data_IF_383758808266
#
_entry.id   IF_383758808266
#
_cell.length_a   1.000
_cell.length_b   1.000
_cell.length_c   1.000
_cell.angle_alpha   90.00
_cell.angle_beta   90.00
_cell.angle_gamma   90.00
#
_symmetry.space_group_name_H-M   'P 1'
#
loop_
_entity.id
_entity.type
_entity.pdbx_description
1 polymer ?
#
# COMPACT_ATOMS: atom_id res chain seq x y z
N UNK A 1 -16.56 -38.16 6.35
CA UNK A 1 -16.79 -37.30 5.34
C UNK A 1 -17.31 -35.94 5.97
N UNK A 2 -15.81 -35.18 6.25
CA UNK A 2 -16.05 -34.27 6.96
C UNK A 2 -16.32 -32.81 5.90
N UNK A 3 -17.27 -32.39 4.97
CA UNK A 3 -16.65 -31.53 4.07
C UNK A 3 -18.42 -29.99 4.72
N UNK A 4 -17.56 -29.73 5.24
CA UNK A 4 -18.34 -28.40 6.27
C UNK A 4 -17.03 -27.65 7.17
N UNK A 5 -16.39 -27.60 7.23
CA UNK A 5 -15.54 -26.83 7.69
C UNK A 5 -15.40 -25.56 6.46
N UNK A 6 -15.28 -25.59 5.06
CA UNK A 6 -14.70 -24.83 4.19
C UNK A 6 -16.02 -23.69 3.79
N UNK A 7 -17.24 -24.20 4.52
CA UNK A 7 -18.42 -23.42 4.06
C UNK A 7 -18.55 -22.26 4.47
N UNK A 8 -18.26 -22.40 6.13
CA UNK A 8 -18.50 -21.64 7.65
C UNK A 8 -17.52 -20.16 7.07
N UNK A 9 -16.56 -20.53 6.46
CA UNK A 9 -15.53 -19.33 6.18
C UNK A 9 -15.69 -18.11 5.27
N UNK A 10 -16.25 -19.03 4.57
CA UNK A 10 -16.96 -18.62 3.29
C UNK A 10 -18.15 -17.33 3.47
N UNK A 11 -19.20 -18.36 4.15
CA UNK A 11 -20.36 -17.12 4.60
C UNK A 11 -20.35 -16.11 5.67
N UNK A 12 -19.51 -15.90 6.40
CA UNK A 12 -18.84 -15.23 7.05
C UNK A 12 -18.08 -14.34 6.43
N UNK A 13 -17.50 -14.44 5.67
CA UNK A 13 -16.79 -13.75 4.69
C UNK A 13 -17.35 -12.62 3.71
N UNK A 14 -18.57 -13.51 3.33
CA UNK A 14 -19.30 -12.76 1.71
C UNK A 14 -20.12 -11.77 2.19
N UNK A 15 -20.92 -11.80 3.76
CA UNK A 15 -21.64 -10.89 3.94
C UNK A 15 -20.69 -9.59 4.33
N UNK A 16 -19.37 -9.35 4.44
CA UNK A 16 -19.46 -7.88 4.90
C UNK A 16 -18.12 -7.27 3.78
N UNK A 17 -17.47 -8.46 2.63
CA UNK A 17 -16.44 -8.01 2.10
C UNK A 17 -16.52 -7.25 0.53
N UNK A 18 -16.17 -6.17 0.50
CA UNK A 18 -16.30 -5.98 -1.27
C UNK A 18 -15.14 -6.61 -1.86
N UNK A 19 -16.07 -7.00 -3.12
CA UNK A 19 -14.72 -7.59 -3.70
C UNK A 19 -13.21 -7.63 -3.64
N UNK A 20 -12.78 -9.09 -3.92
CA UNK A 20 -11.24 -9.19 -3.44
C UNK A 20 -10.31 -8.18 -4.54
N UNK A 21 -9.30 -7.43 -4.30
CA UNK A 21 -8.54 -6.56 -5.16
C UNK A 21 -8.05 -7.38 -6.35
N UNK A 22 -8.51 -6.95 -7.51
CA UNK A 22 -7.84 -7.74 -9.17
C UNK A 22 -6.87 -7.26 -9.11
N UNK A 23 -5.82 -8.19 -9.80
CA UNK A 23 -4.63 -7.78 -9.77
C UNK A 23 -3.67 -9.10 -9.18
N UNK A 24 -2.04 -8.72 -9.34
CA UNK A 24 -0.88 -10.08 -8.65
C UNK A 24 -0.94 -9.56 -7.11
N UNK A 25 -0.86 -10.67 -6.42
CA UNK A 25 -0.42 -10.34 -5.29
C UNK A 25 1.24 -9.19 -5.41
N UNK A 26 1.12 -8.66 -4.04
CA UNK A 26 2.49 -8.13 -3.56
C UNK A 26 3.72 -8.86 -3.14
N UNK A 27 4.92 -8.78 -3.96
CA UNK A 27 5.91 -10.07 -3.43
C UNK A 27 6.15 -10.61 -2.25
N UNK A 28 5.68 -9.76 -1.63
CA UNK A 28 6.11 -10.12 -0.13
C UNK A 28 4.76 -10.80 0.88
N UNK A 29 3.66 -10.89 -0.10
CA UNK A 29 2.69 -11.52 0.11
C UNK A 29 2.50 -13.20 -0.85
N UNK A 30 3.10 -13.12 -1.67
CA UNK A 30 3.25 -13.43 -3.15
C UNK A 30 4.31 -15.28 -2.14
N UNK A 31 5.62 -13.96 -1.54
CA UNK A 31 6.76 -15.25 -0.92
C UNK A 31 6.30 -15.72 0.24
N UNK A 32 4.64 -14.87 1.37
CA UNK A 32 4.07 -15.38 2.36
C UNK A 32 3.24 -16.49 2.35
N UNK A 33 2.51 -16.55 1.17
CA UNK A 33 1.91 -18.29 -0.17
C UNK A 33 2.77 -19.16 -0.07
N UNK A 34 3.86 -18.68 -0.37
CA UNK A 34 4.66 -19.79 -0.77
C UNK A 34 5.35 -20.73 -0.07
N UNK A 35 6.04 -19.75 0.96
CA UNK A 35 6.11 -20.52 2.43
C UNK A 35 6.01 -21.06 3.54
N UNK A 36 4.71 -20.77 3.42
CA UNK A 36 2.84 -21.16 4.14
C UNK A 36 2.81 -22.68 3.36
N UNK A 37 2.43 -22.36 1.89
CA UNK A 37 2.17 -23.66 1.38
C UNK A 37 2.93 -24.62 1.61
N UNK A 38 4.55 -24.53 1.80
CA UNK A 38 5.95 -25.39 1.76
C UNK A 38 5.50 -25.82 3.58
N UNK A 39 5.84 -24.65 3.81
CA UNK A 39 5.84 -25.11 5.36
C UNK A 39 4.82 -25.90 5.83
N UNK A 40 3.44 -25.96 5.90
CA UNK A 40 2.09 -26.43 6.03
C UNK A 40 1.51 -27.45 5.60
N UNK A 41 2.74 -27.73 4.27
CA UNK A 41 2.12 -29.15 3.15
C UNK A 41 0.44 -28.86 2.46
N UNK A 42 -0.21 -27.40 2.55
CA UNK A 42 -1.14 -26.63 2.29
C UNK A 42 -1.57 -27.25 0.54
N UNK A 43 -2.91 -28.16 0.79
CA UNK A 43 -3.28 -28.60 -0.83
C UNK A 43 -3.39 -27.21 -1.70
N UNK A 44 -3.80 -27.76 -3.19
CA UNK A 44 -3.81 -26.87 -4.25
C UNK A 44 -5.25 -25.69 -3.27
N UNK A 45 -6.07 -26.74 -3.16
CA UNK A 45 -7.48 -25.63 -3.33
C UNK A 45 -6.91 -24.72 -1.53
N UNK A 46 -6.41 -25.25 -0.74
CA UNK A 46 -5.87 -24.21 0.48
C UNK A 46 -5.27 -22.95 0.09
N UNK A 47 -4.16 -23.30 -0.98
CA UNK A 47 -3.34 -22.42 -1.51
C UNK A 47 -4.15 -21.64 -2.06
N UNK A 48 -5.19 -21.43 -2.71
CA UNK A 48 -6.21 -20.62 -3.85
C UNK A 48 -6.68 -20.25 -2.50
N UNK A 49 -7.61 -20.56 -1.49
CA UNK A 49 -7.80 -19.65 -0.06
C UNK A 49 -7.33 -18.95 -0.09
N UNK A 50 -5.87 -19.12 0.29
CA UNK A 50 -4.75 -18.56 1.24
C UNK A 50 -3.99 -17.39 0.14
N UNK A 51 -4.32 -17.19 -0.87
CA UNK A 51 -4.47 -16.29 -2.15
C UNK A 51 -5.55 -15.15 -1.77
N UNK A 52 -6.86 -15.65 -1.85
CA UNK A 52 -8.09 -14.92 -1.50
C UNK A 52 -7.65 -14.12 -0.56
N UNK A 53 -7.28 -14.91 0.34
CA UNK A 53 -7.37 -14.00 2.27
C UNK A 53 -6.32 -13.19 2.16
N UNK A 54 -5.05 -13.21 1.62
CA UNK A 54 -3.82 -12.12 1.09
C UNK A 54 -4.27 -10.82 0.22
N UNK A 55 -5.25 -11.03 -0.64
CA UNK A 55 -5.72 -9.88 -1.19
C UNK A 55 -6.57 -9.13 -0.68
N UNK A 56 -7.55 -9.75 0.31
CA UNK A 56 -8.07 -9.17 1.59
C UNK A 56 -7.31 -8.68 1.96
N UNK A 57 -6.25 -8.80 2.82
CA UNK A 57 -5.66 -8.07 3.71
C UNK A 57 -4.69 -6.95 3.22
N UNK A 58 -4.50 -7.58 1.77
CA UNK A 58 -3.46 -6.16 1.17
C UNK A 58 -4.61 -4.88 0.47
N UNK A 59 -6.04 -5.31 0.37
CA UNK A 59 -6.77 -4.21 0.17
C UNK A 59 -7.04 -3.48 1.42
N UNK A 60 -7.25 -4.64 3.29
CA UNK A 60 -7.22 -3.85 4.47
C UNK A 60 -5.78 -2.91 4.36
N UNK A 61 -5.23 -3.70 4.48
CA UNK A 61 -3.42 -3.12 4.89
C UNK A 61 -3.22 -1.41 4.23
N UNK A 62 -3.95 -1.48 2.38
CA UNK A 62 -3.49 -0.37 2.16
C UNK A 62 -4.71 0.90 2.43
N UNK A 63 -5.99 0.30 2.45
CA UNK A 63 -6.73 1.56 2.82
C UNK A 63 -6.40 2.17 4.83
N UNK A 64 -5.65 1.25 5.11
CA UNK A 64 -5.18 1.60 6.51
C UNK A 64 -3.62 2.80 6.22
N UNK A 65 -3.57 2.42 5.50
CA UNK A 65 -1.95 3.09 4.77
C UNK A 65 -2.18 4.64 4.60
N UNK A 66 -3.31 3.80 3.83
CA UNK A 66 -3.81 5.39 3.11
C UNK A 66 -4.34 6.78 3.82
N UNK A 67 -5.18 5.81 5.02
CA UNK A 67 -6.38 6.54 6.14
C UNK A 67 -5.02 7.26 7.06
N UNK A 68 -3.67 6.50 7.76
CA UNK A 68 -3.02 7.09 8.28
C UNK A 68 -1.86 8.58 7.10
N UNK A 69 -1.88 8.27 6.09
CA UNK A 69 -1.00 9.00 4.92
C UNK A 69 -2.20 10.67 4.71
N UNK A 70 -3.29 10.14 5.14
CA UNK A 70 -4.08 11.23 5.09
C UNK A 70 -3.85 11.76 6.49
N UNK A 71 -3.87 11.29 7.52
CA UNK A 71 -3.68 11.93 8.73
C UNK A 71 -2.45 12.73 9.08
N UNK A 72 -1.35 12.29 8.51
CA UNK A 72 -0.33 12.82 8.63
C UNK A 72 -0.09 13.53 7.65
N UNK A 73 -0.81 13.95 6.64
CA UNK A 73 -0.52 15.42 5.15
C UNK A 73 -0.04 16.09 5.57
N UNK A 74 -0.77 17.17 6.58
CA UNK A 74 -0.18 18.40 6.88
C UNK A 74 1.36 18.58 7.56
N UNK A 75 1.40 17.45 8.59
CA UNK A 75 2.54 17.57 8.72
C UNK A 75 4.16 17.22 7.68
N UNK A 76 3.75 16.01 6.61
CA UNK A 76 4.58 15.82 5.64
C UNK A 76 4.88 17.23 4.71
N UNK A 77 3.76 17.98 4.83
CA UNK A 77 3.43 19.05 3.84
C UNK A 77 4.92 20.20 4.40
N UNK A 78 4.30 20.59 6.28
CA UNK A 78 5.36 21.36 6.95
C UNK A 78 6.90 21.07 6.92
N UNK A 79 6.97 19.49 6.72
CA UNK A 79 8.60 18.94 6.59
C UNK A 79 8.81 19.05 5.18
N UNK A 80 8.14 18.84 4.37
CA UNK A 80 8.64 19.53 3.10
C UNK A 80 9.10 20.59 2.75
N UNK A 81 8.35 21.58 2.99
CA UNK A 81 8.35 23.51 2.93
C UNK A 81 9.65 23.77 3.56
N UNK A 82 9.82 23.07 4.88
CA UNK A 82 10.93 23.33 5.69
C UNK A 82 12.19 23.08 5.17
N UNK A 83 12.36 21.49 4.69
CA UNK A 83 13.68 21.57 3.88
C UNK A 83 13.89 22.06 2.57
N UNK A 84 12.62 22.31 1.87
CA UNK A 84 13.28 22.92 0.56
C UNK A 84 13.38 24.26 0.98
N UNK A 85 12.99 25.15 2.25
CA UNK A 85 13.25 26.42 2.61
C UNK A 85 15.13 26.39 2.70
N UNK A 86 14.95 25.31 3.95
CA UNK A 86 16.47 24.92 3.33
C UNK A 86 17.82 24.99 2.74
N UNK A 87 17.08 24.14 1.66
CA UNK A 87 18.14 23.63 0.62
C UNK A 87 17.67 25.54 0.01
N UNK A 88 17.20 25.56 -0.53
CA UNK A 88 16.76 26.82 -1.18
C UNK A 88 17.92 28.35 -0.32
N UNK A 89 17.39 28.38 0.61
CA UNK A 89 18.40 29.35 1.40
C UNK A 89 19.73 29.44 1.87
N UNK A 90 20.36 27.56 2.52
CA UNK A 90 21.34 27.41 3.09
C UNK A 90 22.38 26.53 1.66
N UNK A 91 21.50 26.08 0.51
CA UNK A 91 22.80 25.10 -0.45
C UNK A 91 22.57 26.31 -1.94
N UNK A 92 21.78 26.10 -2.24
CA UNK A 92 21.53 27.13 -3.60
C UNK A 92 22.50 28.54 -3.78
N UNK A 93 22.75 29.01 -4.61
CA UNK A 93 23.49 29.92 -4.76
C UNK A 93 22.50 31.23 -5.40
N UNK A 94 22.92 32.10 -5.32
CA UNK A 94 21.89 33.56 -6.09
C UNK A 94 21.33 32.96 -7.63
N UNK A 95 22.79 32.85 -8.29
CA UNK A 95 22.24 32.20 -9.59
C UNK A 95 21.44 30.83 -10.02
N UNK A 96 21.61 29.90 -9.11
CA UNK A 96 20.92 28.55 -9.09
C UNK A 96 19.33 29.16 -8.32
N UNK A 97 18.94 29.97 -7.22
CA UNK A 97 17.31 30.39 -7.08
C UNK A 97 16.88 31.10 -7.39
N UNK A 98 17.23 31.69 -8.64
CA UNK A 98 16.66 32.32 -9.79
C UNK A 98 16.44 31.86 -10.88
N UNK A 99 16.94 30.36 -11.18
CA UNK A 99 16.48 29.34 -12.10
C UNK A 99 15.52 28.60 -11.57
N UNK A 100 15.80 28.43 -10.43
CA UNK A 100 14.60 27.58 -9.50
C UNK A 100 13.35 28.35 -9.67
N UNK A 101 13.23 29.29 -9.09
CA UNK A 101 12.44 30.27 -9.23
C UNK A 101 11.40 30.21 -10.56
N UNK A 102 12.59 30.35 -11.68
CA UNK A 102 11.67 29.99 -13.19
C UNK A 102 11.49 28.52 -13.44
N UNK A 103 11.90 27.43 -13.37
CA UNK A 103 11.50 26.35 -13.40
C UNK A 103 10.53 26.23 -12.64
N UNK A 104 10.09 26.75 -10.99
CA UNK A 104 9.18 26.47 -10.23
C UNK A 104 7.66 27.02 -10.99
N UNK A 105 7.83 28.47 -11.61
CA UNK A 105 6.92 28.89 -11.72
C UNK A 105 6.26 28.27 -13.47
N UNK A 106 6.91 27.30 -14.36
CA UNK A 106 6.64 26.37 -15.29
C UNK A 106 5.60 24.68 -14.67
N UNK A 107 5.94 24.66 -13.73
CA UNK A 107 5.13 23.49 -12.87
C UNK A 107 3.99 23.70 -12.69
N UNK A 108 2.63 22.91 -13.02
CA UNK A 108 1.13 23.12 -12.88
C UNK A 108 1.34 23.18 -10.93
N UNK A 109 -0.04 23.79 -11.22
CA UNK A 109 -0.06 24.41 -9.56
C UNK A 109 -0.14 22.55 -9.14
N UNK A 110 0.49 22.42 -8.33
CA UNK A 110 -0.03 20.96 -7.52
C UNK A 110 -0.82 21.24 -6.19
#
# INVERSE_FOLDING_TARGET
MTFIAGLFAGMLLERRLAPAPEGPLPIDLAAYVTAMSFAADLSTDQVADLRILMRYYDGERNRLLDTQRQQIAPEWADLDLRFETLIRNRILQPEQRARFKTMEAALPAR
#
